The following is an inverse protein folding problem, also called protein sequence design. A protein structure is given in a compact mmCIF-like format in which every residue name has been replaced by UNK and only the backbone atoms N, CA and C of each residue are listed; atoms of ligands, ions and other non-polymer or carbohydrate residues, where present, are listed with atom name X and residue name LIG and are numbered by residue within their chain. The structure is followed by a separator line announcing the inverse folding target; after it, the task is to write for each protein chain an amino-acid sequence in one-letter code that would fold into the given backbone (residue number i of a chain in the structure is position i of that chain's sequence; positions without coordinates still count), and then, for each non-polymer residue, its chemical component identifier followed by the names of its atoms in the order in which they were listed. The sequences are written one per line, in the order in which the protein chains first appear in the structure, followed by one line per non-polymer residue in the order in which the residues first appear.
data_IF_259739282833
#
_entry.id   IF_259739282833
#
_cell.length_a   1.000
_cell.length_b   1.000
_cell.length_c   1.000
_cell.angle_alpha   90.00
_cell.angle_beta   90.00
_cell.angle_gamma   90.00
#
_symmetry.space_group_name_H-M   'P 1'
#
loop_
_entity.id
_entity.type
_entity.pdbx_description
1 polymer ?
#
# COMPACT_ATOMS: atom_id res chain seq x y z
N UNK A 1 8.39 15.70 19.17
CA UNK A 1 8.08 15.98 17.62
C UNK A 1 7.97 15.29 16.65
N UNK A 2 7.32 14.52 16.01
CA UNK A 2 7.22 13.13 15.28
C UNK A 2 8.50 13.81 14.07
N UNK A 3 9.33 13.64 13.49
CA UNK A 3 10.10 13.81 12.38
C UNK A 3 9.51 13.27 11.29
N UNK A 4 10.00 14.20 10.06
CA UNK A 4 8.47 13.83 8.72
C UNK A 4 9.07 12.58 8.49
N UNK A 5 8.49 11.97 7.68
CA UNK A 5 8.68 10.87 6.62
C UNK A 5 10.11 11.29 5.67
N UNK A 6 10.63 10.56 5.99
CA UNK A 6 11.82 10.43 4.79
C UNK A 6 11.57 10.17 3.25
N UNK A 7 12.30 10.55 2.87
CA UNK A 7 12.17 10.25 1.03
C UNK A 7 11.85 8.93 0.44
N UNK A 8 13.18 7.73 1.16
CA UNK A 8 13.25 6.75 1.01
C UNK A 8 13.38 6.63 -0.46
N UNK A 9 13.99 6.99 -1.78
CA UNK A 9 14.57 7.15 -2.90
C UNK A 9 15.11 5.53 -2.89
N UNK A 10 14.11 4.79 -3.62
CA UNK A 10 14.99 4.03 -3.99
C UNK A 10 16.24 3.32 -4.72
N UNK A 11 17.30 3.25 -4.05
CA UNK A 11 18.95 2.87 -4.78
C UNK A 11 19.33 2.64 -5.42
N UNK A 12 19.46 3.82 -6.04
CA UNK A 12 19.74 3.71 -7.81
C UNK A 12 21.18 2.18 -8.44
N UNK A 13 21.98 1.55 -7.29
CA UNK A 13 22.70 0.63 -7.53
C UNK A 13 21.50 -0.78 -7.55
N UNK A 14 20.37 -0.95 -6.42
CA UNK A 14 19.36 -1.94 -6.69
C UNK A 14 18.68 -1.77 -7.60
N UNK A 15 17.99 -0.83 -8.09
CA UNK A 15 17.46 -0.60 -9.18
C UNK A 15 18.17 -0.75 -10.52
N UNK A 16 19.76 -0.35 -10.65
CA UNK A 16 20.24 -0.93 -11.88
C UNK A 16 20.49 -3.12 -11.56
N UNK A 17 20.63 -3.41 -11.09
CA UNK A 17 21.04 -4.35 -10.59
C UNK A 17 19.34 -5.63 -11.18
N UNK A 18 18.14 -4.69 -10.76
CA UNK A 18 17.27 -5.27 -10.82
C UNK A 18 16.53 -5.11 -12.61
N UNK A 19 16.92 -3.91 -12.86
CA UNK A 19 16.29 -3.96 -14.29
C UNK A 19 17.38 -4.14 -15.75
N UNK A 20 18.44 -4.48 -15.29
CA UNK A 20 19.39 -4.75 -16.52
C UNK A 20 19.92 -6.01 -16.90
N UNK A 21 19.28 -6.83 -15.92
CA UNK A 21 19.28 -8.28 -15.65
C UNK A 21 18.82 -8.89 -16.61
N UNK A 22 18.72 -9.74 -17.58
CA UNK A 22 18.58 -10.70 -18.70
C UNK A 22 17.85 -11.43 -17.86
N UNK A 23 18.09 -12.24 -17.06
CA UNK A 23 17.66 -13.45 -16.57
C UNK A 23 17.90 -13.66 -15.25
N UNK A 24 16.64 -13.82 -14.75
CA UNK A 24 15.94 -13.74 -13.46
C UNK A 24 16.79 -14.16 -12.25
N UNK A 25 17.28 -15.24 -12.77
CA UNK A 25 18.94 -15.68 -11.86
C UNK A 25 19.68 -15.06 -11.43
N UNK A 26 20.61 -14.48 -12.84
CA UNK A 26 21.52 -13.18 -12.49
C UNK A 26 21.06 -12.05 -11.68
N UNK A 27 19.46 -12.00 -11.89
CA UNK A 27 19.23 -10.59 -11.15
C UNK A 27 19.24 -11.17 -9.82
N UNK A 28 18.92 -12.29 -8.91
CA UNK A 28 18.68 -12.26 -7.84
C UNK A 28 20.05 -12.80 -7.65
N UNK A 29 20.89 -13.30 -7.99
CA UNK A 29 22.25 -13.47 -7.18
C UNK A 29 22.97 -12.20 -7.20
N UNK A 30 22.92 -11.24 -7.98
CA UNK A 30 23.67 -9.88 -8.38
C UNK A 30 23.20 -9.51 -6.76
N UNK A 31 21.76 -9.22 -6.78
CA UNK A 31 20.70 -8.60 -5.30
C UNK A 31 21.46 -9.14 -4.20
N UNK A 32 21.54 -10.27 -3.79
CA UNK A 32 21.43 -11.53 -2.96
C UNK A 32 23.05 -11.18 -2.62
N UNK A 33 23.76 -11.11 -3.79
CA UNK A 33 25.27 -10.58 -3.07
C UNK A 33 25.22 -9.01 -2.60
N UNK A 34 24.48 -8.44 -3.44
CA UNK A 34 24.96 -6.60 -3.29
C UNK A 34 24.06 -6.41 -1.47
N UNK A 35 23.53 -7.63 -1.42
CA UNK A 35 22.09 -7.39 0.19
C UNK A 35 22.42 -8.81 0.91
N UNK A 36 22.98 -9.26 1.09
CA UNK A 36 23.38 -10.37 1.97
C UNK A 36 22.23 -10.49 3.09
N UNK A 37 21.84 -9.93 3.98
CA UNK A 37 20.86 -9.95 4.65
C UNK A 37 19.43 -10.66 3.97
N UNK A 38 19.65 -10.46 2.72
CA UNK A 38 18.16 -11.67 2.18
C UNK A 38 18.30 -13.01 2.05
N UNK A 39 19.43 -13.22 2.50
CA UNK A 39 19.72 -14.82 2.63
C UNK A 39 19.85 -15.38 3.85
N UNK A 40 20.23 -14.40 5.02
CA UNK A 40 20.14 -14.55 6.22
C UNK A 40 18.96 -14.87 6.82
N UNK A 41 19.25 -15.63 7.84
CA UNK A 41 17.63 -15.90 8.74
C UNK A 41 17.50 -14.57 9.46
N UNK A 42 15.76 -14.36 9.59
CA UNK A 42 15.42 -12.81 9.76
C UNK A 42 15.48 -13.36 11.39
N UNK A 43 16.25 -12.05 12.08
CA UNK A 43 16.44 -11.66 13.57
C UNK A 43 16.42 -10.09 13.45
N UNK A 44 16.64 -9.64 14.88
CA UNK A 44 16.46 -7.98 15.44
C UNK A 44 17.53 -7.37 14.46
N UNK A 45 18.38 -7.87 14.61
CA UNK A 45 19.26 -7.62 13.84
C UNK A 45 19.90 -7.02 12.05
N UNK A 46 18.96 -7.93 11.98
CA UNK A 46 19.23 -7.60 10.32
C UNK A 46 17.15 -6.75 9.55
N UNK A 47 16.47 -7.06 10.46
CA UNK A 47 14.86 -6.76 10.61
C UNK A 47 14.85 -5.53 9.55
N UNK A 48 15.70 -4.26 10.05
CA UNK A 48 15.55 -2.96 8.84
C UNK A 48 16.21 -3.47 7.72
N UNK A 49 17.10 -3.84 7.83
CA UNK A 49 17.67 -3.56 6.11
C UNK A 49 17.23 -4.87 5.28
N UNK A 50 16.95 -6.11 5.54
CA UNK A 50 16.33 -6.70 5.23
C UNK A 50 14.87 -6.22 4.33
N UNK A 51 13.24 -6.02 5.47
CA UNK A 51 12.40 -5.36 5.09
C UNK A 51 12.94 -4.26 4.00
N UNK A 52 13.67 -3.26 4.54
CA UNK A 52 13.79 -2.11 3.47
C UNK A 52 14.41 -2.65 2.19
N UNK A 53 15.26 -3.50 2.42
CA UNK A 53 15.53 -4.22 0.60
C UNK A 53 14.81 -4.35 -0.13
N UNK A 54 13.44 -5.48 0.77
CA UNK A 54 12.44 -6.06 -0.15
C UNK A 54 11.48 -4.97 -0.55
N UNK A 55 11.11 -4.03 0.42
CA UNK A 55 10.02 -3.08 0.20
C UNK A 55 10.71 -2.17 -1.10
N UNK A 56 12.00 -1.90 -1.31
CA UNK A 56 12.27 -0.96 -2.17
C UNK A 56 12.03 -2.01 -3.53
N UNK A 57 12.66 -3.51 -3.67
CA UNK A 57 12.61 -4.32 -4.57
C UNK A 57 10.82 -4.70 -4.87
N UNK A 58 10.14 -4.53 -4.25
CA UNK A 58 8.69 -4.34 -4.35
C UNK A 58 8.28 -2.85 -5.32
N UNK A 59 8.96 -2.13 -4.53
CA UNK A 59 8.73 -0.51 -5.27
C UNK A 59 9.10 -0.90 -6.59
N UNK A 60 9.82 -1.22 -7.13
CA UNK A 60 10.86 -1.18 -8.39
C UNK A 60 9.99 -2.11 -8.93
N UNK A 61 9.46 -3.06 -8.66
CA UNK A 61 8.56 -4.11 -9.59
C UNK A 61 7.06 -3.59 -10.14
N UNK A 62 6.63 -3.09 -8.66
CA UNK A 62 5.45 -1.87 -9.46
C UNK A 62 5.56 -1.54 -10.45
N UNK A 63 7.00 -0.66 -9.85
CA UNK A 63 7.21 0.55 -11.09
C UNK A 63 7.15 -0.14 -12.84
N UNK A 64 7.79 -0.92 -12.65
CA UNK A 64 7.32 -2.13 -13.91
C UNK A 64 6.24 -2.56 -14.40
N UNK A 65 5.99 -2.94 -13.74
CA UNK A 65 4.24 -3.61 -13.45
C UNK A 65 3.18 -1.81 -14.34
N UNK A 66 3.42 -1.10 -13.42
CA UNK A 66 2.90 -0.18 -13.90
C UNK A 66 2.91 0.57 -15.09
N UNK A 67 3.97 0.58 -16.10
CA UNK A 67 3.83 0.99 -17.36
C UNK A 67 2.98 0.02 -18.29
N UNK A 68 2.32 -0.75 -17.89
CA UNK A 68 0.99 -2.00 -18.45
C UNK A 68 -0.10 -0.80 -18.74
N UNK A 69 0.06 0.62 -18.07
CA UNK A 69 -0.85 1.66 -18.07
C UNK A 69 -0.49 2.32 -19.43
N UNK A 70 0.31 2.40 -19.51
CA UNK A 70 1.13 3.67 -20.45
C UNK A 70 0.26 3.32 -21.95
N UNK A 71 -0.15 4.84 -22.29
CA UNK A 71 -0.34 4.82 -23.65
C UNK A 71 0.14 5.74 -24.77
N UNK A 72 0.88 5.31 -25.67
CA UNK A 72 1.16 5.83 -26.49
C UNK A 72 0.46 7.00 -27.06
N UNK A 73 -0.58 7.07 -27.59
CA UNK A 73 -1.78 7.73 -28.20
C UNK A 73 -3.24 7.29 -27.24
N UNK A 74 -3.68 8.19 -26.57
CA UNK A 74 -4.96 8.39 -26.11
C UNK A 74 -5.49 9.58 -26.31
N UNK A 75 -6.85 9.95 -25.76
CA UNK A 75 -7.71 11.01 -25.73
C UNK A 75 -8.33 10.54 -24.43
N UNK A 76 -8.61 11.93 -23.85
CA UNK A 76 -9.82 11.76 -22.93
C UNK A 76 -11.05 12.50 -23.47
N UNK A 77 -12.23 11.79 -22.51
CA UNK A 77 -13.68 12.17 -22.88
C UNK A 77 -13.84 13.47 -21.93
N UNK A 78 -14.60 14.08 -22.17
CA UNK A 78 -15.12 15.48 -21.70
C UNK A 78 -16.48 14.70 -20.76
N UNK A 79 -16.37 14.50 -19.23
CA UNK A 79 -17.74 13.96 -18.34
C UNK A 79 -17.35 15.15 -17.40
N UNK A 80 -18.42 16.17 -17.37
CA UNK A 80 -18.51 17.21 -16.23
C UNK A 80 -17.26 18.09 -16.22
N UNK A 81 -17.37 18.15 -14.79
CA UNK A 81 -15.61 18.83 -14.56
C UNK A 81 -14.56 17.73 -14.63
N UNK A 82 -14.62 16.98 -15.12
CA UNK A 82 -13.44 15.53 -15.15
C UNK A 82 -13.08 15.02 -16.87
N UNK A 83 -11.68 15.03 -16.86
CA UNK A 83 -11.85 14.06 -18.26
C UNK A 83 -11.58 12.98 -17.89
N UNK A 84 -12.45 12.26 -18.73
CA UNK A 84 -12.67 10.69 -18.12
C UNK A 84 -11.49 9.77 -19.50
N UNK A 85 -10.57 8.46 -19.03
CA UNK A 85 -10.07 8.05 -19.92
C UNK A 85 -10.46 6.32 -19.87
N UNK A 86 -11.30 5.70 -20.59
CA UNK A 86 -11.26 4.79 -20.77
C UNK A 86 -9.59 3.94 -20.83
N UNK A 87 -9.99 2.51 -19.58
CA UNK A 87 -9.09 1.70 -19.80
C UNK A 87 -9.96 0.28 -20.42
N UNK A 88 -8.61 -0.07 -21.71
CA UNK A 88 -9.06 -1.09 -22.11
C UNK A 88 -9.21 -2.82 -21.77
N UNK A 89 -8.21 -2.67 -20.80
CA UNK A 89 -8.37 -4.10 -19.58
C UNK A 89 -9.87 -4.41 -18.94
N UNK A 90 -10.63 -5.40 -19.59
CA UNK A 90 -11.96 -5.85 -19.27
C UNK A 90 -12.44 -5.38 -17.79
N UNK A 91 -11.41 -5.29 -17.28
CA UNK A 91 -11.77 -4.95 -15.53
C UNK A 91 -11.05 -4.26 -14.59
N UNK A 92 -10.66 -2.81 -14.45
CA UNK A 92 -9.57 -2.05 -13.52
C UNK A 92 -9.55 -2.68 -12.14
N UNK A 93 -10.73 -3.11 -11.90
CA UNK A 93 -10.55 -3.65 -10.17
C UNK A 93 -9.71 -5.25 -9.84
N UNK A 94 -9.25 -5.79 -11.50
CA UNK A 94 -9.12 -6.88 -10.96
C UNK A 94 -7.37 -6.95 -11.50
N UNK A 95 -7.14 -5.79 -12.43
CA UNK A 95 -6.03 -6.12 -12.35
C UNK A 95 -4.85 -5.39 -11.60
N UNK A 96 -3.22 -5.80 -11.54
CA UNK A 96 -2.38 -5.58 -10.29
C UNK A 96 -1.32 -5.08 -11.33
N UNK A 97 -0.68 -3.91 -10.46
CA UNK A 97 -1.22 -3.12 -9.37
C UNK A 97 -2.08 -2.27 -9.82
N UNK A 98 -3.61 -2.31 -8.97
CA UNK A 98 -4.37 -1.43 -9.34
C UNK A 98 -4.25 0.49 -9.13
N UNK A 99 -5.35 0.77 -10.46
CA UNK A 99 -5.20 2.22 -10.32
C UNK A 99 -5.87 2.38 -9.61
N UNK A 100 -5.92 3.73 -8.61
CA UNK A 100 -6.09 4.05 -7.13
C UNK A 100 -7.08 6.07 -7.71
N UNK A 101 -7.49 6.60 -6.43
CA UNK A 101 -7.78 7.63 -6.14
C UNK A 101 -6.60 8.21 -6.04
N UNK A 102 -5.89 9.70 -6.51
CA UNK A 102 -4.76 10.12 -5.93
C UNK A 102 -3.40 9.63 -6.98
N UNK A 103 -3.75 8.86 -7.79
CA UNK A 103 -2.27 8.50 -8.43
C UNK A 103 -2.62 9.39 -9.93
N UNK A 104 -0.84 9.47 -10.30
CA UNK A 104 -0.37 10.76 -11.37
C UNK A 104 -0.61 10.43 -12.55
N UNK A 105 -0.70 10.75 -13.86
CA UNK A 105 -0.75 10.59 -15.17
C UNK A 105 -0.19 11.68 -15.71
N UNK A 106 0.99 11.65 -16.04
CA UNK A 106 1.25 12.84 -17.62
C UNK A 106 1.08 12.62 -18.81
N UNK A 107 0.21 13.65 -19.43
CA UNK A 107 0.29 13.57 -20.73
C UNK A 107 1.35 14.66 -20.78
N UNK A 108 1.83 13.71 -22.81
CA UNK A 108 2.50 14.93 -23.00
C UNK A 108 2.09 14.31 -24.61
N UNK A 109 2.31 15.66 -25.48
CA UNK A 109 2.20 15.75 -26.85
C UNK A 109 3.01 14.98 -27.35
N UNK A 110 2.36 13.73 -28.30
CA UNK A 110 2.96 12.64 -28.98
C UNK A 110 3.82 13.69 -30.28
N UNK A 111 3.71 14.79 -30.46
CA UNK A 111 4.52 15.49 -31.70
C UNK A 111 5.50 16.48 -31.48
N UNK A 112 5.89 16.30 -30.13
CA UNK A 112 7.15 17.18 -29.76
C UNK A 112 8.29 15.88 -29.17
N UNK A 113 9.13 15.68 -29.93
CA UNK A 113 10.57 14.61 -30.42
C UNK A 113 11.56 14.92 -29.29
N UNK A 114 11.66 16.23 -28.39
CA UNK A 114 12.34 16.28 -28.26
C UNK A 114 12.13 16.56 -26.35
N UNK A 115 13.19 16.22 -25.79
CA UNK A 115 13.70 15.89 -25.01
C UNK A 115 12.83 17.48 -23.58
N UNK A 116 13.09 18.55 -24.63
CA UNK A 116 12.38 19.88 -23.72
C UNK A 116 11.11 19.85 -24.13
N UNK A 117 10.12 19.01 -24.24
CA UNK A 117 9.12 18.75 -23.98
C UNK A 117 8.48 20.31 -22.64
N UNK A 118 8.26 21.42 -22.75
CA UNK A 118 7.78 22.42 -22.27
C UNK A 118 6.55 22.48 -21.63
N UNK A 119 5.95 21.32 -22.01
CA UNK A 119 4.57 21.23 -21.60
C UNK A 119 4.37 19.40 -21.37
N UNK A 120 4.91 19.11 -20.15
CA UNK A 120 3.89 18.26 -20.21
C UNK A 120 2.92 18.32 -18.87
N UNK A 121 1.61 18.06 -18.59
CA UNK A 121 0.67 18.16 -18.41
C UNK A 121 0.32 16.63 -17.22
N UNK A 122 0.07 17.20 -15.49
CA UNK A 122 -0.25 16.28 -14.70
C UNK A 122 -1.67 16.09 -14.32
N UNK A 123 -2.16 15.13 -14.16
CA UNK A 123 -3.95 14.67 -14.08
C UNK A 123 -3.77 13.88 -12.90
N UNK A 124 -4.60 14.26 -12.05
CA UNK A 124 -4.71 13.04 -10.61
C UNK A 124 -6.10 12.32 -10.87
N UNK A 125 -6.07 11.24 -10.90
CA UNK A 125 -6.83 10.36 -10.64
C UNK A 125 -7.95 10.49 -9.48
N UNK A 126 -9.12 10.78 -9.94
CA UNK A 126 -10.35 11.06 -8.69
C UNK A 126 -11.11 10.68 -8.53
N UNK A 127 -11.45 9.65 -9.93
CA UNK A 127 -12.54 8.48 -9.36
C UNK A 127 -11.99 7.34 -10.38
N UNK A 128 -12.15 5.98 -9.72
CA UNK A 128 -11.81 4.88 -10.59
C UNK A 128 -13.13 3.97 -10.74
N UNK A 129 -13.52 3.99 -11.74
CA UNK A 129 -15.15 3.34 -12.45
C UNK A 129 -14.74 2.07 -12.73
N UNK A 130 -15.72 1.41 -13.26
CA UNK A 130 -15.27 -0.13 -13.73
C UNK A 130 -14.74 -0.33 -15.29
N UNK A 131 -14.43 0.65 -15.94
CA UNK A 131 -14.09 0.29 -17.40
C UNK A 131 -13.41 1.88 -17.82
N UNK A 132 -13.41 2.85 -16.78
CA UNK A 132 -12.66 3.96 -16.79
C UNK A 132 -12.41 4.56 -15.86
N UNK A 133 -11.28 5.95 -15.71
CA UNK A 133 -11.19 6.88 -14.71
C UNK A 133 -11.54 7.98 -15.03
N UNK A 134 -11.84 8.94 -14.04
CA UNK A 134 -12.05 10.16 -13.90
C UNK A 134 -11.06 11.04 -13.69
N UNK A 135 -10.18 12.10 -14.61
CA UNK A 135 -8.96 12.58 -13.67
C UNK A 135 -9.33 14.14 -14.28
N UNK A 136 -8.42 15.38 -13.17
CA UNK A 136 -8.24 16.38 -13.17
C UNK A 136 -6.59 17.07 -13.45
N UNK A 137 -6.77 17.50 -14.16
CA UNK A 137 -5.75 18.46 -14.39
C UNK A 137 -5.43 19.47 -13.97
N UNK A 138 -4.34 20.09 -14.33
CA UNK A 138 -4.20 21.47 -13.81
C UNK A 138 -5.71 22.70 -14.64
N UNK A 139 -5.87 23.45 -14.31
CA UNK A 139 -6.85 24.37 -15.00
C UNK A 139 -6.79 24.78 -16.12
N UNK A 140 -5.45 25.07 -16.19
CA UNK A 140 -5.04 25.32 -18.04
C UNK A 140 -5.34 24.58 -18.61
N UNK A 141 -5.50 22.90 -18.57
CA UNK A 141 -5.19 22.06 -19.26
C UNK A 141 -6.26 21.56 -19.50
N UNK A 142 -7.35 21.33 -18.37
CA UNK A 142 -8.36 20.89 -18.18
C UNK A 142 -9.41 22.33 -19.12
N UNK A 143 -9.59 23.27 -19.50
CA UNK A 143 -10.02 24.27 -19.82
C UNK A 143 -9.77 24.29 -21.48
N UNK A 144 -8.82 24.06 -21.92
CA UNK A 144 -8.15 24.61 -23.37
C UNK A 144 -8.09 22.84 -24.04
N UNK A 145 -8.54 21.78 -23.18
CA UNK A 145 -8.32 19.67 -23.59
C UNK A 145 -9.46 19.86 -24.89
N UNK A 146 -9.17 20.02 -26.20
CA UNK A 146 -10.57 19.77 -27.21
C UNK A 146 -10.65 18.46 -28.04
N UNK A 147 -10.30 17.29 -27.14
CA UNK A 147 -10.05 16.01 -27.71
C UNK A 147 -8.97 15.59 -28.53
N UNK A 148 -7.83 16.29 -28.24
CA UNK A 148 -6.40 16.10 -28.72
C UNK A 148 -5.84 14.52 -28.45
N UNK A 149 -4.90 14.20 -28.97
CA UNK A 149 -4.15 13.35 -28.54
C UNK A 149 -2.82 13.05 -27.73
N UNK A 150 -2.32 12.65 -26.32
CA UNK A 150 -1.49 12.28 -25.94
C UNK A 150 -0.99 11.12 -25.27
N UNK A 151 0.26 11.25 -25.57
CA UNK A 151 1.55 9.98 -24.80
C UNK A 151 1.22 10.05 -23.16
N UNK A 152 0.59 8.91 -22.86
CA UNK A 152 0.44 8.92 -21.23
C UNK A 152 1.21 8.06 -20.41
N UNK A 153 2.22 8.92 -19.72
CA UNK A 153 2.54 7.56 -18.21
C UNK A 153 2.08 7.49 -16.97
N UNK A 154 1.79 6.81 -16.72
CA UNK A 154 0.94 6.56 -15.67
C UNK A 154 2.29 6.47 -13.89
N UNK A 155 1.63 7.22 -13.07
CA UNK A 155 2.72 6.85 -11.47
C UNK A 155 1.72 6.17 -10.48
N UNK A 156 2.21 5.73 -9.94
CA UNK A 156 1.53 5.16 -8.48
C UNK A 156 1.97 6.42 -7.90
N UNK A 157 1.14 6.53 -6.15
CA UNK A 157 1.56 7.41 -4.70
C UNK A 157 2.60 6.23 -4.18
N UNK A 158 4.05 6.79 -4.20
CA UNK A 158 4.98 6.45 -3.57
C UNK A 158 4.70 6.57 -1.39
N UNK A 159 3.88 7.37 -1.91
CA UNK A 159 3.27 7.92 -0.08
C UNK A 159 3.24 6.14 0.72
N UNK A 160 2.54 5.53 0.12
CA UNK A 160 2.63 3.84 0.82
C UNK A 160 3.98 3.10 0.97
N UNK A 161 4.44 3.03 0.14
CA UNK A 161 6.06 2.56 0.46
C UNK A 161 6.81 3.64 1.23
N UNK A 162 6.93 4.78 0.94
CA UNK A 162 7.23 5.60 2.28
C UNK A 162 7.31 5.47 3.50
N UNK A 163 5.75 5.44 3.61
CA UNK A 163 5.21 4.82 5.37
C UNK A 163 5.74 3.78 5.53
N UNK A 164 5.97 2.69 5.23
CA UNK A 164 5.99 1.19 4.84
C UNK A 164 7.97 1.38 5.40
N UNK A 165 8.71 1.85 5.20
CA UNK A 165 9.60 2.38 5.11
C UNK A 165 10.19 3.12 6.40
N UNK A 166 9.39 4.03 6.71
CA UNK A 166 9.78 4.75 8.06
C UNK A 166 8.59 3.83 9.18
N UNK A 167 7.94 3.03 8.94
CA UNK A 167 7.60 2.26 9.58
C UNK A 167 8.72 0.86 10.20
N UNK A 168 9.30 0.51 9.20
CA UNK A 168 10.37 -0.90 9.55
C UNK A 168 11.81 0.18 10.20
N UNK A 169 12.05 1.21 9.94
CA UNK A 169 13.01 1.93 10.53
C UNK A 169 12.97 2.46 12.25
N UNK A 170 11.33 2.93 12.44
CA UNK A 170 11.10 2.89 13.90
C UNK A 170 10.95 1.41 14.32
N UNK A 171 10.33 0.52 13.80
CA UNK A 171 9.70 -0.58 14.55
C UNK A 171 10.37 -1.71 15.75
N UNK A 172 11.60 -1.73 15.29
CA UNK A 172 12.41 -2.28 16.27
C UNK A 172 13.38 -1.35 17.48
N UNK A 173 12.34 0.40 17.59
CA UNK A 173 12.61 0.87 19.01
C UNK A 173 11.23 1.06 19.75
N UNK A 174 10.19 1.29 18.62
CA UNK A 174 8.54 1.33 19.25
C UNK A 174 7.71 0.65 19.76
N UNK A 175 8.11 -0.67 19.36
CA UNK A 175 7.64 -2.31 18.94
C UNK A 175 8.30 -3.45 20.66
N UNK A 176 9.72 -2.70 19.84
CA UNK A 176 10.54 -4.06 20.75
C UNK A 176 11.00 -5.14 20.03
N UNK A 177 11.94 -6.04 20.41
CA UNK A 177 12.31 -7.41 20.14
C UNK A 177 10.86 -8.29 20.08
N UNK A 178 10.53 -8.35 22.13
CA UNK A 178 9.35 -9.55 21.76
C UNK A 178 7.67 -9.15 21.25
N UNK A 179 8.04 -7.98 20.47
CA UNK A 179 6.61 -7.89 19.86
C UNK A 179 7.04 -8.34 18.48
N UNK A 180 8.12 -7.95 17.81
CA UNK A 180 8.73 -8.35 16.36
C UNK A 180 9.00 -9.77 16.10
N UNK A 181 9.80 -10.24 17.50
CA UNK A 181 9.93 -11.52 17.25
C UNK A 181 9.52 -12.48 18.68
N UNK A 182 8.15 -12.45 19.02
CA UNK A 182 7.42 -13.05 20.15
C UNK A 182 8.20 -14.49 19.75
N UNK A 183 8.63 -15.08 21.21
CA UNK A 183 9.38 -16.43 21.57
C UNK A 183 8.19 -16.91 22.51
N UNK A 184 7.32 -16.29 22.87
CA UNK A 184 6.27 -16.95 23.92
C UNK A 184 4.91 -15.71 24.31
N UNK A 185 4.14 -16.35 24.62
CA UNK A 185 2.89 -15.73 25.29
C UNK A 185 2.87 -15.15 26.59
N UNK A 186 3.11 -14.07 26.81
CA UNK A 186 2.89 -13.17 28.08
C UNK A 186 1.94 -12.95 27.92
N UNK A 187 1.04 -13.91 28.96
CA UNK A 187 -0.44 -13.78 29.45
C UNK A 187 -0.39 -12.79 30.32
N UNK A 188 -1.10 -11.49 30.72
CA UNK A 188 -1.62 -10.63 31.53
C UNK A 188 -2.15 -11.68 32.97
N UNK A 189 -1.62 -10.88 34.16
CA UNK A 189 -1.74 -11.47 35.60
C UNK A 189 -3.25 -11.09 35.93
N UNK A 190 -3.67 -10.49 34.95
CA UNK A 190 -5.22 -9.51 35.19
C UNK A 190 -6.49 -9.28 33.93
N UNK A 191 -7.21 -9.19 33.83
CA UNK A 191 -8.38 -9.00 32.85
C UNK A 191 -8.13 -7.27 32.79
N UNK A 192 -8.22 -7.26 31.31
CA UNK A 192 -8.05 -5.90 30.97
C UNK A 192 -9.20 -4.54 31.36
N UNK A 193 -10.94 -5.49 31.72
CA UNK A 193 -11.77 -5.31 32.06
C UNK A 193 -12.28 -6.74 32.60
N UNK A 194 -13.18 -6.58 33.83
CA UNK A 194 -14.16 -7.38 34.23
C UNK A 194 -15.13 -7.31 33.64
N UNK A 195 -15.05 -8.09 32.16
CA UNK A 195 -16.31 -8.42 31.77
C UNK A 195 -16.72 -9.74 31.22
N UNK A 196 -18.34 -9.89 31.45
CA UNK A 196 -19.18 -10.93 32.01
C UNK A 196 -20.18 -11.00 30.28
N UNK A 197 -20.74 -12.44 30.30
CA UNK A 197 -21.73 -12.60 29.28
C UNK A 197 -22.43 -12.96 30.13
N UNK A 198 -24.05 -13.18 30.24
CA UNK A 198 -24.76 -14.25 31.27
C UNK A 198 -25.22 -15.02 30.29
N UNK A 199 -26.21 -15.69 30.83
CA UNK A 199 -26.87 -17.13 30.31
C UNK A 199 -27.93 -16.26 29.45
N UNK A 200 -27.89 -14.52 29.22
CA UNK A 200 -29.29 -14.04 28.38
C UNK A 200 -28.47 -13.57 27.45
N UNK A 201 -27.54 -13.76 27.30
CA UNK A 201 -26.22 -12.94 26.21
C UNK A 201 -26.10 -11.16 26.56
N UNK A 202 -26.37 -10.87 27.86
CA UNK A 202 -25.89 -9.24 27.92
C UNK A 202 -24.79 -9.55 28.89
N UNK A 203 -23.79 -8.39 27.82
CA UNK A 203 -22.62 -7.69 28.43
C UNK A 203 -22.69 -7.10 29.37
N UNK A 204 -21.66 -7.45 30.74
CA UNK A 204 -21.71 -7.32 31.92
C UNK A 204 -20.27 -6.38 32.00
N UNK A 205 -20.11 -5.42 32.81
CA UNK A 205 -18.92 -4.68 33.12
C UNK A 205 -18.59 -4.73 34.61
N UNK A 206 -18.43 -5.00 35.27
CA UNK A 206 -18.40 -5.43 36.89
C UNK A 206 -19.95 -5.74 36.99
N UNK A 207 -20.73 -4.38 37.67
CA UNK A 207 -22.24 -4.52 38.08
C UNK A 207 -22.74 -3.99 36.76
N UNK A 208 -22.34 -3.00 36.04
CA UNK A 208 -22.95 -3.06 35.32
C UNK A 208 -23.15 -3.42 34.07
N UNK A 209 -24.93 -3.20 33.69
CA UNK A 209 -25.00 -4.00 32.37
C UNK A 209 -25.10 -2.87 31.00
N UNK A 210 -24.47 -3.70 30.13
CA UNK A 210 -23.78 -2.77 29.26
C UNK A 210 -24.64 -3.17 27.50
N UNK A 211 -25.24 -2.67 27.39
CA UNK A 211 -25.63 -2.73 25.94
C UNK A 211 -25.11 -2.68 24.86
N UNK A 212 -25.04 -4.29 24.02
CA UNK A 212 -25.22 -4.10 22.53
C UNK A 212 -25.70 -3.17 21.79
N UNK A 213 -24.63 -2.53 20.82
CA UNK A 213 -24.64 -1.47 19.86
C UNK A 213 -25.52 -2.31 18.58
N UNK A 214 -25.34 -3.28 18.05
CA UNK A 214 -25.63 -4.31 17.10
C UNK A 214 -26.29 -5.19 18.19
N UNK A 215 -27.53 -5.01 17.76
CA UNK A 215 -28.41 -6.34 18.44
C UNK A 215 -28.62 -7.76 17.85
N UNK A 216 -27.72 -7.53 16.20
CA UNK A 216 -28.14 -8.62 15.30
C UNK A 216 -26.74 -9.52 15.71
N UNK A 217 -25.77 -9.54 15.79
CA UNK A 217 -24.47 -10.03 17.09
C UNK A 217 -25.11 -11.79 17.21
N UNK A 218 -24.34 -12.41 16.59
CA UNK A 218 -24.62 -13.91 17.55
C UNK A 218 -23.62 -14.49 18.43
N UNK A 219 -24.10 -15.50 19.31
CA UNK A 219 -23.06 -15.76 20.12
C UNK A 219 -21.88 -16.06 20.37
N UNK A 220 -21.18 -16.33 18.92
CA UNK A 220 -19.62 -16.33 18.86
C UNK A 220 -19.06 -15.05 18.97
N UNK A 221 -19.69 -14.41 17.72
CA UNK A 221 -19.28 -12.91 17.87
C UNK A 221 -19.13 -12.04 19.42
N UNK A 222 -20.44 -11.70 19.95
CA UNK A 222 -20.68 -11.73 21.63
C UNK A 222 -19.66 -12.26 22.59
N UNK A 223 -19.60 -13.82 22.32
CA UNK A 223 -18.38 -14.15 23.76
C UNK A 223 -16.90 -13.58 22.71
N UNK A 224 -16.35 -13.32 21.50
CA UNK A 224 -15.11 -12.80 20.92
C UNK A 224 -14.74 -11.34 21.15
N UNK A 225 -16.26 -10.60 21.18
CA UNK A 225 -16.09 -9.20 21.79
C UNK A 225 -15.69 -9.23 23.30
N UNK A 226 -16.21 -10.04 24.42
CA UNK A 226 -16.13 -10.26 25.53
C UNK A 226 -14.79 -10.14 25.70
N UNK A 227 -14.00 -11.73 25.14
CA UNK A 227 -12.73 -12.15 25.08
C UNK A 227 -11.65 -10.66 24.96
N UNK A 228 -11.97 -10.48 23.99
CA UNK A 228 -11.34 -9.05 23.67
C UNK A 228 -11.18 -8.01 24.48
N UNK A 229 -12.47 -7.50 24.68
CA UNK A 229 -12.26 -6.79 26.57
C UNK A 229 -12.14 -7.05 27.40
N UNK A 230 -11.82 -8.42 27.53
CA UNK A 230 -11.26 -9.12 28.78
C UNK A 230 -9.52 -9.01 28.61
N UNK A 231 -9.27 -8.60 27.31
CA UNK A 231 -7.61 -9.01 27.01
C UNK A 231 -7.50 -10.77 27.19
N UNK A 232 -8.76 -11.63 27.00
CA UNK A 232 -8.33 -12.83 27.02
C UNK A 232 -7.65 -13.90 25.01
N UNK A 233 -7.16 -14.21 24.77
CA UNK A 233 -6.76 -15.36 23.68
C UNK A 233 -7.27 -16.65 23.96
N UNK A 234 -8.14 -17.10 23.05
CA UNK A 234 -8.39 -18.65 23.46
C UNK A 234 -8.27 -18.94 21.95
N UNK A 235 -7.62 -20.42 22.88
CA UNK A 235 -6.78 -20.80 20.92
C UNK A 235 -5.95 -20.22 20.42
N UNK A 236 -4.39 -20.14 20.75
CA UNK A 236 -3.61 -19.38 19.82
C UNK A 236 -3.24 -20.03 18.83
N UNK A 237 -3.09 -20.65 17.20
CA UNK A 237 -2.61 -21.65 16.87
C UNK A 237 -1.27 -21.53 16.13
N UNK A 238 -0.75 -20.63 16.58
CA UNK A 238 0.81 -19.63 15.92
C UNK A 238 1.53 -19.77 16.94
N UNK A 239 1.07 -20.42 18.24
CA UNK A 239 2.25 -20.37 19.19
C UNK A 239 2.48 -21.45 19.50
N UNK A 240 3.87 -22.31 19.14
CA UNK A 240 4.25 -23.28 19.40
C UNK A 240 4.94 -23.56 21.03
#
# INVERSE_FOLDING_TARGET
MDLPIGSFNVPERLKRAYLTSSYNKDMLENIEYMFPTLKEELNISNYVSRFQTLLYLEEIECFVDFRMYDRERAHFTREKEYLALTIENEKLSECRPSLVIGDIIEAKDPSVETENAEHTYEGVIHKVLLKRILLKFDANFQQKYNGEEYRLKFYFSRYGYRKQHHVVLRAVKKLGEQFLFPSGVQMRGCRQLDIRVDDEENLLLGSYQCKWHNCTLNSIQKKAIANILRGEVYNMPYIR
#
